data_IF_952245646428
#
_entry.id   IF_952245646428
#
_cell.length_a   1.000
_cell.length_b   1.000
_cell.length_c   1.000
_cell.angle_alpha   90.00
_cell.angle_beta   90.00
_cell.angle_gamma   90.00
#
_symmetry.space_group_name_H-M   'P 1'
#
loop_
_entity.id
_entity.type
_entity.pdbx_description
1 polymer ?
#
# COMPACT_ATOMS: atom_id res chain seq x y z
N UNK A 1 26.59 12.65 -8.35
CA UNK A 1 25.25 12.53 -8.90
C UNK A 1 24.56 13.96 -9.34
N UNK A 2 24.27 14.37 -10.18
CA UNK A 2 22.98 15.62 -10.56
C UNK A 2 21.89 14.98 -9.33
N UNK A 3 21.93 15.90 -8.60
CA UNK A 3 20.48 15.95 -7.68
C UNK A 3 19.15 16.20 -8.31
N UNK A 4 18.18 15.64 -8.07
CA UNK A 4 16.96 15.53 -8.53
C UNK A 4 16.83 17.00 -8.40
N UNK A 5 15.92 17.23 -9.91
CA UNK A 5 15.29 19.28 -9.72
C UNK A 5 14.49 19.25 -7.88
N UNK A 6 14.29 20.67 -7.75
CA UNK A 6 13.85 20.75 -6.89
C UNK A 6 11.76 20.24 -6.87
N UNK A 7 11.87 21.51 -8.13
CA UNK A 7 10.31 21.26 -9.06
C UNK A 7 9.92 20.11 -9.43
N UNK A 8 11.05 18.96 -9.88
CA UNK A 8 10.53 17.07 -9.82
C UNK A 8 10.17 16.76 -8.58
N UNK A 9 10.84 16.98 -7.12
CA UNK A 9 10.77 17.10 -5.75
C UNK A 9 9.41 17.11 -5.45
N UNK A 10 8.98 18.58 -5.60
CA UNK A 10 7.43 18.98 -5.79
C UNK A 10 6.58 18.40 -6.13
N UNK A 11 6.97 17.74 -7.47
CA UNK A 11 5.80 16.96 -8.37
C UNK A 11 5.59 15.43 -7.38
N UNK A 12 7.01 14.88 -7.29
CA UNK A 12 6.99 13.30 -6.56
C UNK A 12 6.32 13.64 -5.61
N UNK A 13 6.19 14.97 -4.56
CA UNK A 13 5.74 14.98 -3.15
C UNK A 13 3.90 15.17 -3.70
N UNK A 14 3.26 15.75 -4.44
CA UNK A 14 2.35 16.11 -5.22
C UNK A 14 1.65 14.21 -5.67
N UNK A 15 2.25 13.72 -6.69
CA UNK A 15 1.78 12.49 -7.03
C UNK A 15 1.63 11.43 -6.10
N UNK A 16 2.49 11.46 -4.85
CA UNK A 16 2.72 10.35 -3.18
C UNK A 16 1.00 10.67 -2.70
N UNK A 17 0.59 12.23 -2.47
CA UNK A 17 -0.42 12.46 -1.76
C UNK A 17 -1.69 12.25 -2.71
N UNK A 18 -1.63 12.53 -4.24
CA UNK A 18 -2.84 11.91 -5.03
C UNK A 18 -3.04 10.23 -4.76
N UNK A 19 -2.29 9.74 -5.03
CA UNK A 19 -2.25 8.26 -4.80
C UNK A 19 -3.10 7.83 -3.83
N UNK A 20 -2.29 8.70 -2.33
CA UNK A 20 -3.06 8.25 -1.38
C UNK A 20 -4.78 8.43 -1.25
N UNK A 21 -4.55 9.75 -1.29
CA UNK A 21 -6.00 9.92 -1.96
C UNK A 21 -7.12 8.94 -2.37
N UNK A 22 -6.29 8.43 -3.53
CA UNK A 22 -6.77 7.96 -4.55
C UNK A 22 -7.29 6.45 -4.34
N UNK A 23 -6.66 6.10 -3.29
CA UNK A 23 -6.09 5.10 -2.64
C UNK A 23 -7.67 4.59 -1.72
N UNK A 24 -7.58 5.57 -0.61
CA UNK A 24 -8.50 5.57 0.34
C UNK A 24 -10.11 5.60 -0.38
N UNK A 25 -10.14 6.39 -1.60
CA UNK A 25 -11.40 6.65 -2.47
C UNK A 25 -11.70 5.08 -2.89
N UNK A 26 -10.51 4.31 -3.63
CA UNK A 26 -10.86 2.97 -4.27
C UNK A 26 -11.12 2.17 -3.10
N UNK A 27 -10.74 2.21 -2.20
CA UNK A 27 -10.48 1.33 -0.81
C UNK A 27 -11.90 0.82 -0.33
N UNK A 28 -12.88 2.40 -0.11
CA UNK A 28 -13.61 2.49 0.32
C UNK A 28 -14.89 2.55 -0.64
N UNK A 29 -14.81 1.98 -1.92
CA UNK A 29 -15.73 1.77 -2.92
C UNK A 29 -15.78 0.30 -3.07
N UNK A 30 -15.07 -0.54 -2.65
CA UNK A 30 -14.56 -1.80 -2.71
C UNK A 30 -14.87 -2.43 -4.29
N UNK A 31 -14.82 -3.70 -4.60
CA UNK A 31 -15.49 -4.50 -6.18
C UNK A 31 -16.54 -3.83 -6.24
N UNK A 32 -16.57 -3.76 -7.68
CA UNK A 32 -17.57 -3.18 -8.49
C UNK A 32 -18.76 -3.68 -8.05
N UNK A 33 -19.81 -2.47 -8.16
CA UNK A 33 -20.67 -3.06 -7.20
C UNK A 33 -21.77 -4.00 -7.99
N UNK A 34 -22.75 -5.08 -7.46
CA UNK A 34 -22.93 -6.39 -7.83
C UNK A 34 -22.33 -7.33 -7.86
N UNK A 35 -20.70 -7.21 -7.67
CA UNK A 35 -19.77 -8.43 -7.31
C UNK A 35 -19.34 -8.50 -6.14
N UNK A 36 -19.80 -8.17 -5.06
CA UNK A 36 -19.32 -8.61 -3.64
C UNK A 36 -19.44 -10.14 -3.45
N UNK A 37 -20.21 -11.21 -4.16
CA UNK A 37 -19.76 -11.97 -4.14
C UNK A 37 -18.77 -13.09 -4.95
N UNK A 38 -18.51 -12.55 -5.74
CA UNK A 38 -17.43 -12.52 -6.90
C UNK A 38 -15.82 -12.75 -6.52
N UNK A 39 -15.32 -14.09 -6.11
CA UNK A 39 -14.03 -14.18 -5.59
C UNK A 39 -13.46 -13.44 -6.56
N UNK A 40 -13.43 -13.46 -7.95
CA UNK A 40 -12.44 -12.76 -8.90
C UNK A 40 -12.64 -10.97 -8.83
N UNK A 41 -13.63 -10.23 -8.93
CA UNK A 41 -13.71 -9.66 -8.50
C UNK A 41 -12.76 -9.06 -7.06
N UNK A 42 -13.13 -9.55 -5.97
CA UNK A 42 -12.18 -9.04 -5.10
C UNK A 42 -11.10 -9.68 -4.61
N UNK A 43 -10.38 -10.54 -5.43
CA UNK A 43 -8.97 -10.33 -6.10
C UNK A 43 -8.58 -9.48 -6.62
N UNK A 44 -8.91 -9.28 -7.55
CA UNK A 44 -8.79 -8.14 -8.99
C UNK A 44 -8.62 -6.91 -7.88
N UNK A 45 -9.42 -6.93 -7.07
CA UNK A 45 -9.75 -5.19 -5.98
C UNK A 45 -8.52 -5.08 -5.40
N UNK A 46 -7.96 -6.04 -4.69
CA UNK A 46 -7.40 -6.38 -3.77
C UNK A 46 -5.93 -6.17 -4.20
N UNK A 47 -5.54 -6.86 -5.66
CA UNK A 47 -4.07 -6.69 -6.39
C UNK A 47 -3.83 -5.61 -7.03
N UNK A 48 -5.59 -4.98 -7.25
CA UNK A 48 -5.18 -3.07 -7.59
C UNK A 48 -4.87 -2.32 -6.01
N UNK A 49 -5.47 -2.39 -5.28
CA UNK A 49 -4.85 -1.95 -4.09
C UNK A 49 -3.66 -2.10 -3.56
N UNK A 50 -2.61 -3.79 -3.82
CA UNK A 50 -1.50 -3.99 -3.66
C UNK A 50 -0.09 -3.09 -4.76
N UNK A 51 -1.05 -3.25 -5.92
CA UNK A 51 -0.43 -2.52 -6.72
C UNK A 51 -0.03 -0.80 -6.68
N UNK A 52 -1.34 -0.30 -6.11
CA UNK A 52 -1.08 1.52 -5.73
C UNK A 52 -0.28 1.33 -4.61
N UNK A 53 -0.39 0.49 -3.78
CA UNK A 53 0.84 0.67 -2.62
C UNK A 53 2.06 0.67 -2.80
N UNK A 54 2.71 -0.09 -3.91
CA UNK A 54 3.46 -0.46 -4.58
C UNK A 54 4.22 0.31 -5.25
N UNK A 55 3.41 1.25 -6.51
CA UNK A 55 3.78 2.40 -6.82
C UNK A 55 4.01 3.76 -5.26
N UNK A 56 3.04 4.33 -4.51
CA UNK A 56 2.94 5.01 -3.66
C UNK A 56 4.73 4.88 -3.17
N UNK A 57 5.20 3.64 -2.75
CA UNK A 57 6.53 3.27 -2.13
C UNK A 57 7.40 3.70 -3.04
N UNK A 58 7.37 3.50 -4.71
CA UNK A 58 8.44 3.61 -5.15
C UNK A 58 8.22 5.49 -5.38
N UNK A 59 7.53 5.79 -5.42
CA UNK A 59 7.39 7.50 -5.16
C UNK A 59 7.83 8.20 -3.98
N UNK A 60 7.86 7.30 -2.65
CA UNK A 60 8.40 8.20 -1.69
C UNK A 60 10.08 7.38 -1.40
N UNK A 61 10.62 6.41 -2.46
CA UNK A 61 11.55 6.38 -2.35
C UNK A 61 12.20 7.74 -3.40
N UNK A 62 11.59 8.35 -4.60
CA UNK A 62 12.34 9.06 -5.14
C UNK A 62 12.30 10.16 -4.49
N UNK A 63 11.01 10.65 -3.75
CA UNK A 63 11.22 12.19 -3.15
C UNK A 63 12.40 11.98 -1.92
N UNK A 64 12.44 10.90 -1.24
CA UNK A 64 13.77 10.86 -0.47
C UNK A 64 15.10 10.73 -1.25
N UNK A 65 15.28 10.13 -2.18
CA UNK A 65 16.39 10.28 -2.82
C UNK A 65 16.31 11.96 -3.35
N UNK A 66 15.83 12.29 -3.20
CA UNK A 66 15.84 13.89 -3.95
C UNK A 66 16.05 15.04 -2.80
N UNK A 67 16.57 14.21 -1.50
CA UNK A 67 16.40 15.11 -0.32
C UNK A 67 15.43 15.86 -0.06
N UNK A 68 14.38 15.44 -0.21
CA UNK A 68 12.93 15.97 0.03
C UNK A 68 12.18 15.39 1.09
N UNK A 69 11.46 16.14 1.27
CA UNK A 69 9.89 15.12 1.63
C UNK A 69 10.01 14.61 3.33
N UNK A 70 10.79 15.12 4.46
CA UNK A 70 11.19 14.55 5.68
C UNK A 70 10.45 14.96 6.42
N UNK A 71 9.88 16.31 6.28
CA UNK A 71 9.23 17.48 7.05
C UNK A 71 7.42 18.23 6.12
N UNK A 72 7.23 17.10 4.85
CA UNK A 72 6.45 17.71 4.36
C UNK A 72 5.33 16.42 4.96
N UNK A 73 4.30 17.13 5.54
CA UNK A 73 2.84 16.45 6.45
C UNK A 73 2.54 15.13 5.75
N UNK A 74 2.20 15.77 4.15
CA UNK A 74 1.92 14.62 3.16
C UNK A 74 2.45 13.33 2.79
N UNK A 75 3.64 13.83 2.73
CA UNK A 75 4.57 12.47 2.92
C UNK A 75 4.82 11.58 4.07
N UNK A 76 4.92 12.48 5.21
CA UNK A 76 4.83 11.73 6.61
C UNK A 76 3.30 10.75 6.44
N UNK A 77 2.24 11.14 6.16
CA UNK A 77 1.02 10.63 6.24
C UNK A 77 0.69 9.16 4.98
N UNK A 78 1.34 9.56 4.00
CA UNK A 78 1.83 8.80 2.57
C UNK A 78 2.74 7.52 3.65
N UNK A 79 3.87 7.68 3.99
CA UNK A 79 4.77 6.62 4.92
C UNK A 79 3.50 5.65 5.87
N UNK A 80 3.04 6.44 6.95
CA UNK A 80 2.12 5.88 7.96
C UNK A 80 1.38 5.06 7.36
N UNK A 81 0.58 5.36 6.31
CA UNK A 81 -0.19 4.03 5.06
C UNK A 81 0.33 3.43 5.32
N UNK A 82 1.35 3.45 4.39
CA UNK A 82 2.45 2.29 4.07
C UNK A 82 2.73 1.03 5.29
N UNK A 83 3.26 1.86 5.92
CA UNK A 83 4.01 0.63 7.78
C UNK A 83 1.96 0.39 7.97
N UNK A 84 1.05 1.09 8.16
CA UNK A 84 -0.35 0.19 8.56
C UNK A 84 -0.68 -0.88 7.51
N UNK A 85 -0.53 -0.23 6.23
CA UNK A 85 -1.08 -1.61 5.30
C UNK A 85 -0.18 -2.80 5.23
N UNK A 86 1.07 -2.69 5.32
CA UNK A 86 2.08 -3.45 5.35
C UNK A 86 1.89 -4.29 6.96
N UNK A 87 1.83 -3.86 7.81
CA UNK A 87 1.16 -4.42 9.35
C UNK A 87 0.25 -5.50 8.94
N UNK A 88 -1.31 -5.06 8.60
CA UNK A 88 -2.21 -5.54 8.15
C UNK A 88 -2.32 -6.87 7.13
N UNK A 89 -1.23 -6.65 6.08
CA UNK A 89 -1.02 -7.15 5.52
C UNK A 89 0.01 -8.76 5.92
N UNK A 90 0.60 -8.20 6.71
CA UNK A 90 2.15 -9.19 7.50
C UNK A 90 1.22 -9.98 8.57
N UNK A 91 0.06 -9.22 9.17
CA UNK A 91 -0.69 -10.47 9.92
C UNK A 91 -1.56 -11.89 9.79
N UNK A 92 -2.10 -11.22 8.20
CA UNK A 92 -2.68 -11.95 7.74
C UNK A 92 -1.62 -13.38 7.04
N UNK A 93 -0.70 -13.03 7.09
CA UNK A 93 0.58 -14.38 6.79
C UNK A 93 0.76 -15.52 7.65
N UNK A 94 0.58 -15.16 8.65
CA UNK A 94 1.06 -15.11 9.90
C UNK A 94 -0.32 -16.07 10.29
N UNK A 95 -1.81 -16.12 10.00
CA UNK A 95 -2.47 -16.72 10.57
C UNK A 95 -2.86 -18.04 9.88
N UNK A 96 -2.17 -17.83 8.52
CA UNK A 96 -2.76 -19.00 7.89
C UNK A 96 -1.40 -20.06 8.23
N UNK A 97 -0.23 -20.00 9.16
CA UNK A 97 0.50 -20.70 9.08
C UNK A 97 0.27 -21.67 10.56
N UNK A 98 -0.40 -21.55 11.05
CA UNK A 98 -0.69 -22.37 12.57
C UNK A 98 -2.15 -23.19 12.74
N UNK A 99 -2.31 -23.39 11.73
CA UNK A 99 -3.75 -24.43 11.40
C UNK A 99 -3.52 -25.73 11.26
N UNK A 100 -2.17 -26.05 10.32
CA UNK A 100 -1.29 -27.45 10.14
C UNK A 100 -0.39 -28.22 11.07
N UNK A 101 -0.90 -27.99 12.10
CA UNK A 101 0.04 -28.83 13.47
C UNK A 101 -0.63 -29.18 14.47
N UNK A 102 -1.76 -30.05 14.40
CA UNK A 102 -2.47 -31.13 15.23
C UNK A 102 -3.01 -32.13 14.84
N UNK A 103 -2.06 -32.70 13.89
CA UNK A 103 -2.21 -34.16 13.35
C UNK A 103 -1.61 -35.27 13.94
N UNK A 104 -2.13 -35.97 14.86
CA UNK A 104 -1.57 -37.17 14.93
C UNK A 104 -0.72 -37.62 16.36
N UNK A 105 -1.48 -38.09 17.47
CA UNK A 105 -0.45 -39.46 17.97
C UNK A 105 -1.53 -40.35 18.34
N UNK A 106 -1.80 -41.12 17.94
CA UNK A 106 -3.04 -42.10 18.13
C UNK A 106 -2.66 -42.93 19.49
N UNK A 107 -2.65 -43.23 20.41
CA UNK A 107 -2.02 -44.22 21.80
C UNK A 107 -3.30 -44.85 22.60
#
# INVERSE_FOLDING_TARGET
>A
MKGIPPALAAELESAAMRVVEDYGAFIARGPAPGTHDDAKAFAAHHAAAKSALAHLEHLLKLVRAAGAGEEVAGVIQAQALLQQARGAMSAEAQEDEEDDADGGTSG
#
